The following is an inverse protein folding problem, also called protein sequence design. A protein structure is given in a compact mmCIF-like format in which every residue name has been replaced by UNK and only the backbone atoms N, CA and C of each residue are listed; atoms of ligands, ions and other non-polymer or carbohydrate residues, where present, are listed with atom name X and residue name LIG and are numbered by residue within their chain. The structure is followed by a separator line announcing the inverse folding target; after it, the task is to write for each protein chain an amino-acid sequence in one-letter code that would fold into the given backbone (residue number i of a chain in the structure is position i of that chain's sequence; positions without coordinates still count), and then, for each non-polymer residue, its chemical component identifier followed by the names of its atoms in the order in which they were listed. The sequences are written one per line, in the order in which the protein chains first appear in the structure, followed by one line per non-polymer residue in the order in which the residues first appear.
data_IF_119537064056
#
_entry.id   IF_119537064056
#
_cell.length_a   1.000
_cell.length_b   1.000
_cell.length_c   1.000
_cell.angle_alpha   90.00
_cell.angle_beta   90.00
_cell.angle_gamma   90.00
#
_symmetry.space_group_name_H-M   'P 1'
#
loop_
_entity.id
_entity.type
_entity.pdbx_description
1 polymer ?
#
# COMPACT_ATOMS: atom_id res chain seq x y z
N UNK A 1 32.48 -18.47 -10.26
CA UNK A 1 32.71 -17.14 -9.88
C UNK A 1 31.21 -16.83 -9.69
N UNK A 2 30.78 -17.45 -8.04
CA UNK A 2 29.21 -17.30 -7.97
C UNK A 2 28.36 -15.71 -8.27
N UNK A 3 27.40 -15.24 -8.77
CA UNK A 3 26.72 -14.71 -8.57
C UNK A 3 25.63 -14.48 -7.81
N UNK A 4 25.73 -13.97 -6.71
CA UNK A 4 25.34 -13.32 -5.31
C UNK A 4 24.10 -13.03 -5.52
N UNK A 5 23.13 -13.95 -5.65
CA UNK A 5 21.42 -13.91 -5.92
C UNK A 5 20.97 -13.31 -4.13
N UNK A 6 21.60 -11.64 -3.86
CA UNK A 6 20.78 -11.54 -2.45
C UNK A 6 19.42 -11.31 -2.62
N UNK A 7 18.65 -11.87 -2.19
CA UNK A 7 17.43 -11.99 -1.92
C UNK A 7 16.68 -10.63 -1.78
N UNK A 8 16.22 -9.57 -2.48
CA UNK A 8 15.41 -8.30 -2.21
C UNK A 8 14.09 -8.53 -1.47
N UNK A 9 13.79 -8.08 -0.71
CA UNK A 9 12.14 -8.05 -0.55
C UNK A 9 11.56 -6.46 -1.06
N UNK A 10 11.11 -6.07 -2.54
CA UNK A 10 9.96 -5.16 -2.31
C UNK A 10 8.94 -5.06 -1.67
N UNK A 11 8.58 -4.13 -1.24
CA UNK A 11 7.05 -3.98 -0.38
C UNK A 11 6.77 -2.87 -1.67
N UNK A 12 5.70 -3.56 -2.15
CA UNK A 12 4.93 -2.76 -3.54
C UNK A 12 3.75 -2.61 -2.55
N UNK A 13 3.23 -1.32 -2.09
CA UNK A 13 1.62 -1.27 -1.92
C UNK A 13 0.60 -0.60 -2.56
N UNK A 14 0.41 -0.95 -3.72
CA UNK A 14 -0.52 -1.31 -5.07
C UNK A 14 -1.56 -0.17 -3.97
N UNK A 15 -1.18 1.24 -4.00
CA UNK A 15 -2.58 2.19 -4.32
C UNK A 15 -3.57 1.80 -5.49
N UNK A 16 -4.54 1.76 -5.19
CA UNK A 16 -5.57 1.37 -5.98
C UNK A 16 -5.81 2.42 -6.50
N UNK A 17 -5.88 2.43 -8.42
CA UNK A 17 -6.27 3.72 -9.18
C UNK A 17 -6.98 3.43 -9.97
N UNK A 18 -8.25 4.35 -10.23
CA UNK A 18 -9.20 4.25 -10.89
C UNK A 18 -9.89 3.38 -12.44
N UNK A 19 -11.05 3.02 -12.15
CA UNK A 19 -11.86 2.89 -12.97
C UNK A 19 -11.95 3.35 -14.72
N UNK A 20 -11.80 2.21 -15.33
CA UNK A 20 -12.57 2.08 -16.80
C UNK A 20 -12.53 0.17 -17.11
N UNK A 21 -12.14 -0.53 -16.09
CA UNK A 21 -12.38 -1.97 -16.31
C UNK A 21 -13.03 -2.74 -15.33
N UNK A 22 -13.73 -2.40 -14.62
CA UNK A 22 -14.57 -2.99 -13.30
C UNK A 22 -14.51 -3.81 -12.94
N UNK A 23 -15.36 -5.04 -14.41
CA UNK A 23 -15.56 -6.26 -13.68
C UNK A 23 -14.83 -6.78 -13.70
N UNK A 24 -13.31 -7.55 -14.57
CA UNK A 24 -12.61 -8.37 -14.61
C UNK A 24 -11.66 -8.11 -13.67
N UNK A 25 -11.61 -6.98 -13.36
CA UNK A 25 -10.70 -6.64 -12.11
C UNK A 25 -11.50 -6.69 -11.10
N UNK A 26 -12.01 -6.70 -10.70
CA UNK A 26 -13.06 -6.88 -9.43
C UNK A 26 -12.73 -8.91 -9.32
N UNK A 27 -12.85 -9.59 -10.05
CA UNK A 27 -12.87 -10.70 -9.68
C UNK A 27 -11.23 -10.75 -9.72
N UNK A 28 -10.00 -9.59 -9.99
CA UNK A 28 -8.60 -10.32 -10.24
C UNK A 28 -8.25 -9.75 -8.65
N UNK A 29 -8.74 -8.63 -8.14
CA UNK A 29 -8.89 -8.15 -6.74
C UNK A 29 -9.21 -9.16 -5.72
N UNK A 30 -10.32 -9.62 -5.85
CA UNK A 30 -10.74 -10.79 -4.83
C UNK A 30 -9.47 -11.55 -4.88
N UNK A 31 -8.73 -11.92 -5.74
CA UNK A 31 -7.93 -12.63 -5.23
C UNK A 31 -6.62 -12.61 -4.68
N UNK A 32 -5.89 -10.69 -4.20
CA UNK A 32 -5.13 -10.48 -3.74
C UNK A 32 -5.14 -10.66 -2.03
N UNK A 33 -3.89 -11.07 -1.87
CA UNK A 33 -3.81 -10.88 -0.13
C UNK A 33 -4.12 -9.79 0.74
N UNK A 34 -4.98 -10.56 1.59
CA UNK A 34 -4.88 -8.96 2.24
C UNK A 34 -3.81 -8.57 3.31
N UNK A 35 -2.61 -9.16 3.39
CA UNK A 35 -1.34 -9.00 4.25
C UNK A 35 -0.47 -10.07 3.69
N UNK A 36 0.86 -9.26 4.09
CA UNK A 36 1.92 -10.39 3.79
C UNK A 36 2.61 -10.16 5.28
N UNK A 37 3.35 -11.42 5.63
CA UNK A 37 4.31 -11.57 6.74
C UNK A 37 5.93 -11.55 6.12
N UNK A 38 7.08 -10.51 6.29
CA UNK A 38 7.86 -10.76 5.92
C UNK A 38 9.25 -11.61 6.79
N UNK A 39 9.44 -12.53 6.60
CA UNK A 39 10.75 -13.29 7.93
C UNK A 39 9.68 -13.27 9.35
N UNK A 40 8.70 -13.71 9.38
CA UNK A 40 7.70 -13.50 10.42
C UNK A 40 7.59 -12.55 11.44
N UNK A 41 8.91 -10.68 11.07
CA UNK A 41 8.63 -9.81 11.91
C UNK A 41 8.32 -8.83 11.97
N UNK A 42 7.55 -8.29 9.86
CA UNK A 42 6.92 -7.27 9.37
C UNK A 42 5.79 -7.64 8.92
N UNK A 43 4.90 -6.95 9.63
CA UNK A 43 2.76 -7.74 9.23
C UNK A 43 3.13 -6.17 8.25
N UNK A 44 2.51 -6.75 6.86
CA UNK A 44 2.22 -5.70 5.82
C UNK A 44 0.49 -5.84 5.81
N UNK A 45 0.06 -4.44 5.28
CA UNK A 45 -1.34 -4.15 5.32
C UNK A 45 -1.97 -3.30 4.42
N UNK A 46 -2.74 -3.20 3.60
CA UNK A 46 -3.08 -1.64 3.01
C UNK A 46 -3.32 -0.45 4.07
N UNK A 47 -4.37 -0.78 4.73
CA UNK A 47 -4.75 -0.01 6.14
C UNK A 47 -4.32 -0.15 7.18
N UNK A 48 -5.00 -0.93 8.55
CA UNK A 48 -4.29 -0.91 9.72
C UNK A 48 -4.73 -2.44 10.27
N UNK A 49 -4.66 -2.45 12.03
CA UNK A 49 -4.86 -3.28 12.15
C UNK A 49 -6.42 -3.12 12.85
N UNK A 50 -7.30 -4.38 12.63
CA UNK A 50 -8.72 -4.72 13.32
C UNK A 50 -8.83 -5.20 14.46
N UNK A 51 -9.70 -4.39 15.48
CA UNK A 51 -9.47 -4.96 17.11
C UNK A 51 -10.37 -5.95 16.93
N UNK A 52 -11.31 -6.95 16.08
CA UNK A 52 -11.54 -8.17 16.08
C UNK A 52 -10.48 -8.95 15.23
N UNK A 53 -9.31 -8.97 15.29
CA UNK A 53 -8.27 -9.50 14.53
C UNK A 53 -7.23 -9.88 15.77
N UNK A 54 -7.09 -10.76 16.76
CA UNK A 54 -6.00 -11.11 17.57
C UNK A 54 -4.37 -11.95 17.00
N UNK A 55 -5.13 -12.46 15.82
CA UNK A 55 -4.11 -13.62 15.52
C UNK A 55 -3.97 -13.65 13.44
N UNK A 56 -2.89 -14.21 13.34
CA UNK A 56 -2.50 -13.98 12.15
C UNK A 56 -3.21 -15.48 11.61
N UNK A 57 -3.66 -16.30 12.52
CA UNK A 57 -4.69 -17.39 11.72
C UNK A 57 -6.38 -16.80 11.70
N UNK A 58 -6.62 -16.16 12.39
CA UNK A 58 -8.11 -15.00 12.06
C UNK A 58 -8.06 -14.36 10.38
N UNK A 59 -6.64 -13.76 10.35
CA UNK A 59 -6.63 -13.13 8.87
C UNK A 59 -6.98 -14.41 7.59
N UNK A 60 -6.07 -15.45 7.82
CA UNK A 60 -6.51 -16.50 6.80
C UNK A 60 -7.74 -17.34 6.76
N UNK A 61 -8.47 -17.00 7.55
CA UNK A 61 -9.99 -17.65 7.51
C UNK A 61 -11.44 -16.92 7.05
N UNK A 62 -10.46 -15.60 6.71
CA UNK A 62 -11.51 -14.37 6.28
C UNK A 62 -11.65 -15.04 4.66
N UNK A 63 -13.06 -15.00 4.66
CA UNK A 63 -13.37 -15.23 3.19
C UNK A 63 -13.17 -13.97 2.46
N UNK A 64 -12.12 -13.82 1.54
CA UNK A 64 -12.27 -12.48 0.92
C UNK A 64 -12.06 -12.26 -0.36
N UNK A 65 -13.01 -13.52 -1.37
CA UNK A 65 -13.31 -13.81 -3.01
C UNK A 65 -14.79 -13.08 -2.71
N UNK A 66 -15.21 -11.62 -2.28
CA UNK A 66 -16.12 -10.92 -2.54
C UNK A 66 -15.95 -9.80 -1.80
N UNK A 67 -16.85 -8.67 -2.70
CA UNK A 67 -16.80 -7.11 -2.10
C UNK A 67 -16.48 -6.90 -0.66
N UNK A 68 -15.66 -6.08 -0.36
CA UNK A 68 -15.33 -5.56 0.61
C UNK A 68 -16.44 -5.52 1.60
N UNK A 69 -16.82 -5.88 2.48
CA UNK A 69 -17.93 -5.80 3.55
C UNK A 69 -17.95 -4.01 4.14
N UNK A 70 -19.34 -3.09 4.47
CA UNK A 70 -19.16 -2.01 4.90
C UNK A 70 -18.21 -1.86 6.53
N UNK A 71 -18.33 -3.22 7.14
CA UNK A 71 -17.77 -3.33 8.37
C UNK A 71 -16.52 -4.66 8.59
N UNK A 72 -16.07 -4.68 9.76
CA UNK A 72 -15.66 -6.12 10.17
C UNK A 72 -13.99 -6.14 9.68
N UNK A 73 -13.44 -7.22 10.05
CA UNK A 73 -11.70 -7.45 10.02
C UNK A 73 -11.43 -6.86 8.34
N UNK A 74 -11.87 -7.94 7.29
CA UNK A 74 -11.64 -7.07 6.58
C UNK A 74 -11.68 -5.64 5.54
N UNK A 75 -12.68 -4.78 5.96
CA UNK A 75 -12.85 -3.61 6.48
C UNK A 75 -11.61 -2.78 6.82
N UNK A 76 -11.48 -3.41 8.08
CA UNK A 76 -10.45 -2.16 8.56
C UNK A 76 -8.78 -2.59 8.66
N UNK A 77 -8.43 -4.28 7.60
CA UNK A 77 -7.29 -4.22 7.08
C UNK A 77 -7.04 -3.59 6.08
N UNK A 78 -8.10 -2.60 5.26
CA UNK A 78 -8.02 -2.10 3.85
C UNK A 78 -8.32 -0.77 4.37
N UNK A 79 -8.98 0.05 5.14
CA UNK A 79 -9.22 1.38 5.50
C UNK A 79 -9.19 1.44 7.11
N UNK A 80 -8.25 1.00 7.50
CA UNK A 80 -8.13 1.53 9.11
C UNK A 80 -7.01 2.32 8.98
N UNK A 81 -6.83 3.41 10.22
CA UNK A 81 -5.65 4.09 10.20
C UNK A 81 -5.18 3.43 11.78
N UNK A 82 -3.48 3.78 12.00
CA UNK A 82 -2.79 2.95 12.34
C UNK A 82 -2.37 2.53 14.21
N UNK A 83 -2.54 1.26 14.65
CA UNK A 83 -2.71 0.93 15.69
C UNK A 83 -0.89 -0.03 15.60
N UNK A 84 -0.07 0.60 16.30
CA UNK A 84 1.48 -0.39 17.12
C UNK A 84 1.75 -1.21 15.34
N UNK A 85 2.93 -1.56 16.10
CA UNK A 85 4.06 -2.23 14.69
C UNK A 85 3.77 -2.58 13.30
N UNK A 86 3.55 -1.99 12.49
CA UNK A 86 2.75 -2.38 10.93
C UNK A 86 3.85 -1.57 9.76
N UNK A 87 3.46 -2.15 8.55
CA UNK A 87 4.00 -1.69 7.51
C UNK A 87 2.64 -1.17 6.63
N UNK A 88 2.49 -0.31 6.64
CA UNK A 88 1.18 0.19 5.33
C UNK A 88 1.70 1.27 4.30
N UNK A 89 0.20 1.80 4.18
CA UNK A 89 0.13 2.63 2.52
C UNK A 89 -1.29 3.14 3.04
N UNK A 90 -1.94 3.70 2.67
CA UNK A 90 -3.41 4.42 2.73
C UNK A 90 -3.15 5.70 2.67
N UNK A 91 -2.55 6.09 3.54
CA UNK A 91 -2.43 7.83 3.80
C UNK A 91 -1.32 8.59 3.42
N UNK A 92 -1.79 9.60 2.44
CA UNK A 92 -0.70 10.24 1.57
C UNK A 92 0.47 11.04 1.84
N UNK A 93 1.69 10.84 1.98
CA UNK A 93 2.62 11.30 2.66
C UNK A 93 3.20 12.07 1.71
N UNK A 94 3.70 13.64 2.16
CA UNK A 94 4.01 14.04 1.18
C UNK A 94 5.71 13.83 0.74
N UNK A 95 6.75 13.60 2.01
CA UNK A 95 8.35 12.66 1.50
C UNK A 95 8.01 11.23 1.03
N UNK A 96 6.80 10.52 0.66
CA UNK A 96 6.92 9.34 0.27
C UNK A 96 6.97 8.14 1.35
N UNK A 97 7.67 8.66 2.60
CA UNK A 97 6.83 7.94 3.39
C UNK A 97 7.35 8.55 5.20
N UNK A 98 6.63 7.76 6.05
CA UNK A 98 6.51 8.63 7.17
C UNK A 98 6.53 7.99 8.36
N UNK A 99 7.57 7.50 9.66
CA UNK A 99 7.12 6.81 10.59
C UNK A 99 6.01 7.59 11.88
N UNK A 100 5.26 6.48 12.35
CA UNK A 100 4.48 6.89 13.47
C UNK A 100 4.88 6.15 14.62
N UNK A 101 4.42 6.47 15.97
CA UNK A 101 4.30 5.55 17.21
C UNK A 101 6.01 4.87 17.54
N UNK A 102 6.84 6.34 17.70
CA UNK A 102 8.37 5.38 17.67
C UNK A 102 8.68 4.65 17.07
N UNK A 103 8.47 4.78 16.03
CA UNK A 103 9.07 4.55 15.01
C UNK A 103 9.06 2.55 14.52
N UNK A 104 7.53 2.20 14.93
CA UNK A 104 6.76 0.88 15.05
C UNK A 104 5.78 0.94 14.09
N UNK A 105 5.26 1.83 13.51
CA UNK A 105 4.55 1.94 12.29
C UNK A 105 5.25 3.09 11.06
N UNK A 106 5.20 2.29 9.83
CA UNK A 106 5.86 2.98 8.75
C UNK A 106 4.97 3.12 7.72
N UNK A 107 4.21 3.91 7.67
CA UNK A 107 3.71 4.35 6.22
C UNK A 107 4.51 4.72 5.12
N UNK A 108 4.32 3.98 3.92
CA UNK A 108 5.05 4.61 2.55
C UNK A 108 3.99 4.54 1.55
N UNK A 109 3.88 5.46 0.90
CA UNK A 109 3.23 5.98 -0.57
C UNK A 109 3.84 6.46 -1.88
N UNK A 110 4.05 5.29 -2.80
CA UNK A 110 4.33 5.03 -4.21
C UNK A 110 3.60 5.52 -5.09
N UNK A 111 3.01 6.78 -4.88
CA UNK A 111 2.39 7.14 -5.75
C UNK A 111 2.93 9.35 -6.45
N UNK A 112 3.58 9.50 -6.97
CA UNK A 112 4.19 10.88 -7.17
C UNK A 112 3.40 11.99 -7.55
N UNK A 113 2.92 13.23 -6.44
CA UNK A 113 2.18 13.92 -6.91
C UNK A 113 1.02 13.76 -7.39
N UNK A 114 0.69 13.00 -6.30
CA UNK A 114 -1.01 12.74 -6.30
C UNK A 114 -2.28 12.91 -6.57
N UNK A 115 -2.68 12.54 -8.06
CA UNK A 115 -4.24 13.37 -8.26
C UNK A 115 -3.72 14.91 -8.83
N UNK A 116 -2.31 14.48 -9.91
CA UNK A 116 -1.61 16.26 -10.19
C UNK A 116 -1.58 17.03 -9.72
N UNK A 117 -1.90 16.84 -8.42
CA UNK A 117 -2.34 18.26 -7.40
C UNK A 117 -1.31 18.58 -5.85
N UNK A 118 -0.97 17.22 -5.43
CA UNK A 118 -0.63 17.45 -4.11
C UNK A 118 0.99 17.69 -3.89
N UNK A 119 2.06 17.25 -5.06
CA UNK A 119 3.03 17.57 -5.63
C UNK A 119 4.11 16.88 -4.56
N UNK A 120 3.45 15.98 -4.02
CA UNK A 120 4.26 15.04 -3.19
C UNK A 120 5.13 14.52 -3.78
N UNK A 121 6.49 13.36 -2.98
CA UNK A 121 7.20 12.70 -3.68
C UNK A 121 6.86 11.29 -3.57
N UNK A 122 7.19 10.28 -3.90
CA UNK A 122 6.80 8.26 -3.50
C UNK A 122 8.03 8.07 -2.85
N UNK A 123 8.08 7.17 -2.34
CA UNK A 123 8.88 6.16 -1.86
C UNK A 123 8.75 4.39 -2.27
N UNK A 124 9.52 3.70 -1.97
CA UNK A 124 9.65 2.50 -1.98
C UNK A 124 10.58 1.78 -0.86
N UNK A 125 9.97 0.68 -0.60
CA UNK A 125 10.78 0.24 0.69
C UNK A 125 11.26 -0.55 0.09
N UNK A 126 12.63 -1.07 0.19
CA UNK A 126 13.32 -2.02 0.14
C UNK A 126 13.90 -3.00 1.38
N UNK A 127 13.78 -4.36 1.77
CA UNK A 127 14.18 -5.16 2.40
C UNK A 127 15.21 -5.95 1.99
N UNK A 128 16.10 -5.79 2.79
CA UNK A 128 17.63 -6.99 2.83
C UNK A 128 16.89 -7.81 3.40
N UNK A 129 18.26 -9.34 3.43
CA UNK A 129 18.06 -10.26 3.61
C UNK A 129 18.51 -10.50 5.58
N UNK A 130 18.68 -9.19 6.14
CA UNK A 130 19.18 -8.71 7.59
C UNK A 130 18.15 -7.68 7.83
N UNK A 131 16.57 -7.47 7.33
CA UNK A 131 15.56 -6.83 7.08
C UNK A 131 15.88 -5.62 7.62
N UNK A 132 17.42 -5.18 7.31
CA UNK A 132 17.94 -3.78 6.67
C UNK A 132 16.69 -3.00 6.00
N UNK A 133 16.41 -1.58 5.98
CA UNK A 133 14.82 -0.95 5.75
C UNK A 133 16.28 0.14 4.65
N UNK A 134 15.98 0.11 3.48
CA UNK A 134 16.21 1.72 2.37
C UNK A 134 14.66 1.80 2.23
N UNK A 135 14.91 3.43 1.58
CA UNK A 135 14.20 4.18 1.16
C UNK A 135 14.66 4.45 -0.31
N UNK A 136 13.97 3.95 -1.51
CA UNK A 136 14.38 4.56 -2.94
C UNK A 136 13.21 5.65 -3.11
N UNK A 137 13.47 7.01 -2.85
CA UNK A 137 12.84 8.24 -3.38
C UNK A 137 12.55 8.20 -4.57
N UNK A 138 11.76 8.80 -5.48
CA UNK A 138 11.18 9.16 -6.81
C UNK A 138 9.93 10.01 -6.98
N UNK A 139 10.54 11.23 -8.32
CA UNK A 139 9.76 11.79 -8.63
C UNK A 139 8.47 11.51 -9.72
N UNK A 140 7.48 12.20 -9.79
CA UNK A 140 6.58 12.20 -11.05
C UNK A 140 7.30 12.31 -11.96
N UNK A 141 7.17 11.39 -12.95
CA UNK A 141 7.72 11.39 -14.57
C UNK A 141 7.47 12.58 -15.40
N UNK A 142 8.52 13.12 -16.07
CA UNK A 142 8.16 14.43 -16.91
C UNK A 142 7.04 14.52 -17.72
N UNK A 143 6.23 15.29 -17.77
CA UNK A 143 4.69 15.58 -18.38
C UNK A 143 4.66 15.15 -19.84
N UNK A 144 5.64 15.01 -20.66
CA UNK A 144 5.72 15.10 -22.09
C UNK A 144 5.98 13.19 -22.08
N UNK A 145 5.87 12.87 -20.84
CA UNK A 145 5.80 11.21 -21.29
C UNK A 145 4.71 10.34 -21.32
N UNK A 146 3.99 11.37 -20.72
CA UNK A 146 2.56 11.24 -20.07
C UNK A 146 1.50 11.49 -21.52
N UNK A 147 1.28 10.10 -21.97
CA UNK A 147 0.08 10.61 -23.19
C UNK A 147 -0.68 11.40 -22.75
N UNK A 148 -1.36 12.82 -23.44
CA UNK A 148 -1.43 13.59 -22.74
C UNK A 148 -3.59 13.25 -22.47
N UNK A 149 -3.89 13.13 -21.15
CA UNK A 149 -5.11 12.56 -21.08
C UNK A 149 -5.70 14.00 -21.54
N UNK A 150 -7.17 13.71 -21.87
CA UNK A 150 -8.02 14.99 -22.16
C UNK A 150 -8.35 15.61 -20.82
N UNK A 151 -8.29 17.39 -20.26
CA UNK A 151 -8.63 17.74 -19.26
C UNK A 151 -9.92 17.59 -19.06
N UNK A 152 -10.18 16.48 -18.14
CA UNK A 152 -11.63 15.96 -17.39
C UNK A 152 -12.37 17.10 -16.42
N UNK A 153 -13.11 17.85 -16.39
CA UNK A 153 -13.46 18.57 -15.17
C UNK A 153 -13.19 17.50 -14.25
N UNK A 154 -12.59 18.38 -13.19
CA UNK A 154 -12.90 17.45 -11.56
C UNK A 154 -13.74 17.57 -10.87
N UNK A 155 -13.80 16.50 -10.22
CA UNK A 155 -14.52 15.53 -10.02
C UNK A 155 -14.43 15.80 -7.92
N UNK A 156 -15.66 16.71 -7.91
CA UNK A 156 -15.53 17.19 -6.24
C UNK A 156 -16.37 15.96 -5.58
N UNK A 157 -14.94 15.17 -5.16
CA UNK A 157 -15.58 14.26 -4.17
C UNK A 157 -14.40 13.91 -2.76
N UNK A 158 -13.67 14.77 -2.26
CA UNK A 158 -12.62 14.94 -0.89
C UNK A 158 -12.74 16.52 -1.01
N UNK A 159 -13.74 16.81 -0.26
CA UNK A 159 -14.31 17.97 1.12
C UNK A 159 -15.03 16.71 2.28
#
# INVERSE_FOLDING_TARGET
MNQDRSHKYTVFMMNALENMVLSLYGEIFDYLSLSAIIDGRIFCVHGGLSLSIQTLDQIRTIDRKQEVPHDGPMCDLLWSDPEDMICRAHQLVMEGYKWHFNETVLTVWSAPNYCYRCGNVAAILELNENLQREFTIFEAAPQEARGVPSKKPQADYFL
#
